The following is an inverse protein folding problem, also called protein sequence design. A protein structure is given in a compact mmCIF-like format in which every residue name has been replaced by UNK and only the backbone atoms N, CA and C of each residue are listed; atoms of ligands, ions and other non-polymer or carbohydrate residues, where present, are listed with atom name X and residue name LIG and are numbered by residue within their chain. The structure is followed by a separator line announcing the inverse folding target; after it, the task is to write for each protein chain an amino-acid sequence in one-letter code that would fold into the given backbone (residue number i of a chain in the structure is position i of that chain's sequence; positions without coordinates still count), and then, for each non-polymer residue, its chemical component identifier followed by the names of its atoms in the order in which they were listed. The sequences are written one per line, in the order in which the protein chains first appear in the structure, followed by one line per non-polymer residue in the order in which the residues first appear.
data_IF_874742162319
#
_entry.id   IF_874742162319
#
_cell.length_a   1.000
_cell.length_b   1.000
_cell.length_c   1.000
_cell.angle_alpha   90.00
_cell.angle_beta   90.00
_cell.angle_gamma   90.00
#
_symmetry.space_group_name_H-M   'P 1'
#
loop_
_entity.id
_entity.type
_entity.pdbx_description
1 polymer ?
#
# COMPACT_ATOMS: atom_id res chain seq x y z
N UNK A 1 10.04 -12.08 -2.34
CA UNK A 1 10.07 -12.54 -3.51
C UNK A 1 8.85 -11.27 -4.30
N UNK A 2 9.97 -10.93 -5.41
CA UNK A 2 10.05 -9.58 -6.87
C UNK A 2 8.05 -9.59 -7.15
N UNK A 3 7.91 -8.27 -7.25
CA UNK A 3 6.97 -8.20 -7.67
C UNK A 3 5.08 -8.78 -6.78
N UNK A 4 5.16 -8.71 -5.66
CA UNK A 4 4.31 -9.44 -4.72
C UNK A 4 2.93 -8.85 -4.84
N UNK A 5 1.94 -9.43 -4.75
CA UNK A 5 0.31 -8.86 -4.94
C UNK A 5 -0.33 -10.11 -4.04
N UNK A 6 -1.43 -9.01 -3.53
CA UNK A 6 -2.68 -9.87 -2.66
C UNK A 6 -2.72 -11.27 -3.18
N UNK A 7 -3.34 -12.65 -2.80
CA UNK A 7 -4.04 -13.60 -3.20
C UNK A 7 -2.60 -14.03 -4.23
N UNK A 8 -1.36 -14.16 -4.44
CA UNK A 8 -0.26 -14.77 -4.77
C UNK A 8 -0.04 -16.39 -3.83
N UNK A 9 0.12 -17.43 -4.56
CA UNK A 9 1.04 -18.44 -4.26
C UNK A 9 2.56 -18.59 -4.53
N UNK A 10 3.06 -19.16 -3.57
CA UNK A 10 4.75 -19.42 -3.86
C UNK A 10 4.85 -21.00 -4.55
N UNK A 11 4.90 -20.94 -5.79
CA UNK A 11 5.25 -22.37 -6.83
C UNK A 11 6.88 -22.60 -6.39
N UNK A 12 7.46 -22.27 -5.46
CA UNK A 12 8.73 -22.80 -4.96
C UNK A 12 9.13 -23.74 -3.70
N UNK A 13 9.73 -24.51 -3.65
CA UNK A 13 9.90 -25.99 -2.70
C UNK A 13 11.09 -25.15 -1.49
N UNK A 14 11.37 -24.67 -2.01
CA UNK A 14 12.73 -23.49 -1.37
C UNK A 14 11.67 -22.71 -0.23
N UNK A 15 10.78 -22.79 0.05
CA UNK A 15 9.59 -22.01 1.34
C UNK A 15 8.95 -22.51 1.50
N UNK A 16 9.42 -22.82 3.00
CA UNK A 16 8.37 -23.73 3.51
C UNK A 16 7.01 -23.18 3.83
N UNK A 17 6.72 -21.68 3.91
CA UNK A 17 4.96 -21.10 3.84
C UNK A 17 5.08 -20.55 2.50
N UNK A 18 3.91 -20.88 1.91
CA UNK A 18 3.71 -20.80 0.49
C UNK A 18 2.55 -19.97 0.24
N UNK A 19 2.13 -19.88 1.48
CA UNK A 19 0.66 -18.58 1.38
C UNK A 19 0.93 -17.29 1.49
N UNK A 20 1.07 -16.69 0.67
CA UNK A 20 0.95 -14.95 0.64
C UNK A 20 1.16 -14.22 1.85
N UNK A 21 -0.57 -14.30 1.93
CA UNK A 21 -1.45 -13.62 2.93
C UNK A 21 -0.98 -13.87 4.40
N UNK A 22 -0.43 -15.41 4.51
CA UNK A 22 0.04 -15.56 5.79
C UNK A 22 1.75 -14.88 5.51
N UNK A 23 2.45 -14.65 4.41
CA UNK A 23 3.73 -14.06 4.52
C UNK A 23 3.76 -12.92 4.90
N UNK A 24 2.95 -12.03 4.18
CA UNK A 24 2.11 -10.68 4.11
C UNK A 24 2.40 -10.12 5.31
N UNK A 25 1.01 -10.90 5.55
CA UNK A 25 0.45 -10.52 7.38
C UNK A 25 1.81 -10.24 8.48
N UNK A 26 2.65 -11.59 8.29
CA UNK A 26 4.18 -11.79 9.42
C UNK A 26 4.99 -10.32 8.85
N UNK A 27 5.18 -10.04 7.74
CA UNK A 27 6.40 -9.34 6.79
C UNK A 27 5.67 -7.69 7.63
N UNK A 28 4.25 -7.42 7.28
CA UNK A 28 3.51 -6.12 7.95
C UNK A 28 3.49 -6.23 9.24
N UNK A 29 3.73 -7.13 10.13
CA UNK A 29 4.13 -6.80 11.62
C UNK A 29 5.18 -6.87 12.07
N UNK A 30 6.18 -7.30 10.98
CA UNK A 30 7.96 -7.09 10.85
C UNK A 30 8.30 -5.63 10.83
N UNK A 31 7.29 -4.80 10.09
CA UNK A 31 7.64 -3.85 9.52
C UNK A 31 6.89 -2.57 10.59
N UNK A 32 5.97 -2.97 10.87
CA UNK A 32 5.33 -1.99 11.64
C UNK A 32 6.03 -1.92 13.43
N UNK A 33 6.73 -3.13 13.68
CA UNK A 33 7.54 -3.35 14.85
C UNK A 33 8.95 -2.93 14.74
N UNK A 34 9.58 -2.53 13.31
CA UNK A 34 10.59 -2.18 13.28
C UNK A 34 11.15 -0.27 13.13
N UNK A 35 9.81 -0.01 12.39
CA UNK A 35 9.59 1.42 12.23
C UNK A 35 8.77 2.21 13.24
N UNK A 36 9.24 3.22 13.40
CA UNK A 36 8.45 4.35 14.60
C UNK A 36 6.93 4.91 13.70
N UNK A 37 6.55 4.22 13.07
CA UNK A 37 4.96 4.57 12.73
C UNK A 37 3.77 4.39 13.89
N UNK A 38 3.04 5.17 14.02
CA UNK A 38 1.83 4.97 14.68
C UNK A 38 1.23 3.96 14.01
N UNK A 39 1.14 2.82 14.84
CA UNK A 39 -0.61 2.04 14.40
C UNK A 39 -1.71 2.80 14.13
N UNK A 40 -2.33 2.90 13.25
CA UNK A 40 -4.25 3.56 13.25
C UNK A 40 -4.70 2.63 13.78
N UNK A 41 -6.06 3.04 15.07
CA UNK A 41 -6.92 2.14 15.70
C UNK A 41 -7.68 1.58 15.19
N UNK A 42 -8.14 2.31 14.08
CA UNK A 42 -9.19 2.30 13.07
C UNK A 42 -9.18 0.88 12.15
N UNK A 43 -7.78 0.91 11.45
CA UNK A 43 -7.53 -0.03 10.41
C UNK A 43 -5.81 0.23 10.54
N UNK A 44 -5.56 -0.71 11.93
CA UNK A 44 -4.06 -1.57 12.32
C UNK A 44 -3.46 -1.95 11.01
N UNK A 45 -4.06 -2.43 10.45
CA UNK A 45 -3.25 -3.07 9.20
C UNK A 45 -2.60 -1.76 7.93
N UNK A 46 -3.12 -0.76 7.72
CA UNK A 46 -2.90 0.25 6.82
C UNK A 46 -1.72 1.23 6.90
N UNK A 47 -0.71 1.09 5.60
CA UNK A 47 0.56 1.51 5.74
C UNK A 47 0.42 3.24 5.17
N UNK A 48 -0.72 3.56 4.61
CA UNK A 48 -0.59 4.54 4.09
C UNK A 48 -1.02 5.46 4.70
N UNK A 49 -0.13 6.73 4.66
CA UNK A 49 -1.13 7.90 5.09
C UNK A 49 -0.31 9.03 4.77
N UNK A 50 -0.18 10.47 5.53
CA UNK A 50 -0.12 11.85 5.18
C UNK A 50 1.09 12.32 6.82
N UNK A 51 2.28 12.81 6.38
CA UNK A 51 2.46 13.68 7.24
C UNK A 51 2.96 15.22 7.09
N UNK A 52 2.28 16.02 8.07
CA UNK A 52 2.68 17.67 7.82
C UNK A 52 3.87 18.14 8.54
N UNK A 53 4.55 18.72 7.74
CA UNK A 53 6.28 19.48 8.21
C UNK A 53 5.79 20.87 8.36
N UNK A 54 5.24 21.01 9.03
CA UNK A 54 5.00 22.48 9.62
C UNK A 54 3.48 22.69 8.03
N UNK A 55 3.84 24.31 7.77
CA UNK A 55 2.82 24.37 6.87
C UNK A 55 3.03 24.82 5.12
N UNK A 56 4.42 24.10 5.48
CA UNK A 56 4.98 24.14 3.54
C UNK A 56 5.16 22.47 2.75
N UNK A 57 4.76 21.27 4.07
CA UNK A 57 5.15 20.79 3.55
C UNK A 57 4.15 19.56 3.70
N UNK A 58 3.43 18.81 2.82
CA UNK A 58 2.77 17.31 3.14
C UNK A 58 3.59 15.85 2.41
N UNK A 59 3.74 15.13 3.10
CA UNK A 59 4.10 13.85 2.30
C UNK A 59 3.05 13.04 2.32
N UNK A 60 2.65 12.21 1.53
CA UNK A 60 1.66 11.02 1.19
C UNK A 60 2.61 9.96 0.77
N UNK A 61 2.49 9.29 1.74
CA UNK A 61 3.05 8.13 1.73
C UNK A 61 2.20 6.83 1.43
N UNK A 62 2.57 6.21 0.20
CA UNK A 62 1.52 5.32 -0.15
C UNK A 62 2.11 4.23 -0.31
N UNK A 63 0.92 3.01 -0.16
CA UNK A 63 1.38 1.22 0.16
C UNK A 63 0.96 1.02 -1.38
N UNK A 64 1.61 0.73 -2.28
CA UNK A 64 1.66 0.19 -3.59
C UNK A 64 1.96 -1.40 -3.95
N UNK A 65 1.60 -1.71 -2.48
CA UNK A 65 1.31 -3.62 -2.60
C UNK A 65 0.41 -4.43 -2.46
N UNK A 66 0.15 -3.84 -1.24
CA UNK A 66 -1.40 -3.96 -0.20
C UNK A 66 -2.54 -3.99 -1.05
N UNK A 67 -2.69 -2.91 -1.88
CA UNK A 67 -4.16 -3.20 -2.34
C UNK A 67 -4.16 -3.05 -4.10
N UNK A 68 -3.14 -3.47 -4.92
CA UNK A 68 -3.13 -3.83 -6.22
C UNK A 68 -3.48 -5.03 -6.29
N UNK A 69 -4.49 -5.19 -7.77
CA UNK A 69 -4.56 -6.46 -8.27
C UNK A 69 -3.46 -7.20 -8.65
N UNK A 70 -3.82 -8.29 -9.00
CA UNK A 70 -2.56 -9.36 -9.44
C UNK A 70 -1.82 -8.80 -11.16
N UNK A 71 -0.49 -8.91 -11.02
CA UNK A 71 0.52 -9.21 -11.99
C UNK A 71 -0.21 -9.24 -13.58
N UNK A 72 -0.09 -8.41 -14.45
CA UNK A 72 -0.31 -8.84 -15.80
C UNK A 72 -0.15 -7.99 -16.82
N UNK A 73 -0.12 -7.90 -17.90
CA UNK A 73 0.44 -7.33 -18.87
C UNK A 73 0.53 -5.92 -19.33
N UNK A 74 -0.46 -5.50 -17.83
CA UNK A 74 -0.93 -3.82 -17.97
C UNK A 74 -1.27 -3.36 -19.31
N UNK A 75 -2.33 -4.12 -19.94
CA UNK A 75 -3.35 -3.99 -21.39
C UNK A 75 -4.57 -4.50 -21.43
N UNK A 76 -5.44 -4.52 -20.02
CA UNK A 76 -6.38 -4.69 -19.76
C UNK A 76 -7.31 -3.82 -20.62
N UNK A 77 -8.51 -3.81 -21.32
CA UNK A 77 -9.60 -3.51 -21.62
C UNK A 77 -10.66 -2.87 -21.28
N UNK A 78 -10.62 -3.72 -20.21
CA UNK A 78 -11.73 -2.41 -18.64
C UNK A 78 -10.71 -2.36 -17.38
N UNK A 79 -11.06 -1.42 -17.10
CA UNK A 79 -10.86 -0.63 -15.72
C UNK A 79 -11.64 -1.78 -14.29
N UNK A 80 -10.89 -2.76 -14.07
CA UNK A 80 -11.43 -3.76 -13.13
C UNK A 80 -10.41 -3.65 -11.88
N UNK A 81 -11.13 -4.55 -10.89
CA UNK A 81 -9.95 -4.65 -9.87
C UNK A 81 -8.43 -5.05 -10.61
N UNK A 82 -8.74 -6.25 -11.55
CA UNK A 82 -7.68 -6.40 -12.04
C UNK A 82 -6.24 -5.72 -12.33
N UNK A 83 -7.17 -4.21 -12.64
CA UNK A 83 -6.34 -2.96 -12.98
C UNK A 83 -5.76 -2.25 -11.81
N UNK A 84 -6.60 -2.43 -10.60
CA UNK A 84 -5.83 -1.36 -9.30
C UNK A 84 -4.46 -1.80 -9.23
N UNK A 85 -3.66 -0.64 -8.98
CA UNK A 85 -3.00 -0.10 -8.32
C UNK A 85 -2.56 0.00 -7.07
N UNK A 86 -3.35 1.15 -6.87
CA UNK A 86 -3.23 1.89 -4.93
C UNK A 86 -4.68 0.83 -4.46
N UNK A 87 -5.21 0.48 -5.26
CA UNK A 87 -6.98 -0.14 -4.80
C UNK A 87 -7.76 1.50 -4.46
N UNK A 88 -9.15 1.31 -4.47
CA UNK A 88 -10.07 2.37 -4.49
C UNK A 88 -9.94 2.80 -3.06
N UNK A 89 -9.75 2.46 -1.80
CA UNK A 89 -10.07 3.36 -0.73
C UNK A 89 -8.78 4.01 -0.38
N UNK A 90 -7.68 3.48 -1.38
CA UNK A 90 -6.42 4.38 -0.73
C UNK A 90 -6.01 5.45 -1.89
N UNK A 91 -7.02 4.71 -3.19
CA UNK A 91 -6.94 6.12 -4.53
C UNK A 91 -7.85 7.42 -3.92
N UNK A 92 -8.77 6.77 -3.26
CA UNK A 92 -9.82 7.97 -2.54
C UNK A 92 -9.38 8.59 -1.53
N UNK A 93 -8.79 8.09 -0.68
CA UNK A 93 -7.86 8.34 0.15
C UNK A 93 -7.09 9.51 -0.28
N UNK A 94 -6.25 9.30 -1.00
CA UNK A 94 -5.10 10.00 -1.68
C UNK A 94 -5.67 11.35 -2.47
N UNK A 95 -7.42 11.33 -3.49
CA UNK A 95 -7.61 12.50 -4.21
C UNK A 95 -8.22 13.54 -2.63
N UNK A 96 -8.63 12.84 -1.84
CA UNK A 96 -9.43 13.75 -0.78
C UNK A 96 -8.58 14.76 0.04
N UNK A 97 -7.16 13.77 0.55
CA UNK A 97 -5.88 14.49 1.42
C UNK A 97 -5.53 15.41 0.38
N UNK A 98 -5.11 15.07 -0.76
CA UNK A 98 -4.34 15.95 -1.63
C UNK A 98 -5.62 17.12 -2.02
N UNK A 99 -7.00 16.99 -2.39
CA UNK A 99 -7.52 18.37 -2.18
C UNK A 99 -7.53 19.20 -0.98
N UNK A 100 -8.15 18.33 0.37
CA UNK A 100 -7.83 18.89 1.08
C UNK A 100 -6.36 20.04 1.53
N UNK A 101 -5.35 19.55 1.36
CA UNK A 101 -3.95 19.62 1.55
C UNK A 101 -3.72 21.95 1.42
N UNK A 102 -3.31 22.16 2.38
CA UNK A 102 -2.84 23.44 2.39
C UNK A 102 -1.70 23.41 2.03
N UNK A 103 -1.12 22.92 2.36
CA UNK A 103 0.63 22.75 2.46
C UNK A 103 1.38 23.05 0.85
N UNK A 104 1.85 24.08 0.81
CA UNK A 104 2.90 24.47 -0.13
C UNK A 104 3.18 23.49 -1.10
N UNK A 105 3.59 22.29 -0.35
CA UNK A 105 4.37 21.42 -1.11
C UNK A 105 3.66 20.74 -0.93
N UNK A 106 3.41 19.52 -1.87
CA UNK A 106 3.21 18.20 -1.92
C UNK A 106 3.81 16.84 -2.49
N UNK A 107 4.13 16.28 -1.63
CA UNK A 107 5.11 15.13 -2.08
C UNK A 107 4.37 14.06 -2.19
N UNK A 108 4.63 13.14 -3.07
CA UNK A 108 3.57 11.37 -2.83
C UNK A 108 4.62 10.45 -3.13
N UNK A 109 5.21 9.77 -2.23
CA UNK A 109 6.09 8.92 -2.06
C UNK A 109 5.57 7.35 -2.00
#
# INVERSE_FOLDING_TARGET
HNNWCPGLSVDDPAYAERDYDILSARARQAFLESYAIRISRDDPGRIYRSYNHGPLLEVFMLDERSYRGVNSANRQATLDHAADFLGPPQLQWLKTALKNSTALWKVIA
#
